data_IF_824513371052
#
_entry.id   IF_824513371052
#
_cell.length_a   1.000
_cell.length_b   1.000
_cell.length_c   1.000
_cell.angle_alpha   90.00
_cell.angle_beta   90.00
_cell.angle_gamma   90.00
#
_symmetry.space_group_name_H-M   'P 1'
#
loop_
_entity.id
_entity.type
_entity.pdbx_description
1 polymer ?
#
# COMPACT_ATOMS: atom_id res chain seq x y z
N UNK A 1 -23.02 57.43 -2.14
CA UNK A 1 -21.81 56.71 -2.19
C UNK A 1 -21.62 55.64 -1.47
N UNK A 2 -23.37 55.10 -0.56
CA UNK A 2 -23.12 53.63 0.13
C UNK A 2 -23.94 52.79 -0.70
N UNK A 3 -24.63 53.24 -1.77
CA UNK A 3 -25.05 52.05 -2.83
C UNK A 3 -24.15 51.10 -3.62
N UNK A 4 -22.89 51.54 -4.11
CA UNK A 4 -22.17 50.83 -4.33
C UNK A 4 -20.82 50.11 -3.52
N UNK A 5 -20.97 50.08 -2.03
CA UNK A 5 -20.06 49.56 -1.18
C UNK A 5 -20.57 48.18 -0.85
N UNK A 6 -21.94 48.09 -0.49
CA UNK A 6 -22.17 46.99 -0.48
C UNK A 6 -21.97 45.63 -1.55
N UNK A 7 -22.52 46.34 -2.63
CA UNK A 7 -21.92 45.28 -3.77
C UNK A 7 -20.36 44.80 -3.90
N UNK A 8 -19.69 45.74 -3.26
CA UNK A 8 -18.36 45.41 -3.70
C UNK A 8 -17.95 44.79 -2.44
N UNK A 9 -18.31 44.63 -1.11
CA UNK A 9 -17.87 44.04 -0.21
C UNK A 9 -18.78 42.54 -0.68
N UNK A 10 -19.38 42.37 -1.48
CA UNK A 10 -20.16 41.20 -1.53
C UNK A 10 -19.52 40.24 -2.63
N UNK A 11 -18.66 41.61 -3.81
CA UNK A 11 -18.25 40.28 -4.80
C UNK A 11 -16.95 40.09 -4.18
N UNK A 12 -15.89 40.87 -3.32
CA UNK A 12 -15.07 40.49 -2.94
C UNK A 12 -14.88 39.49 -1.54
N UNK A 13 -16.07 39.28 -0.33
CA UNK A 13 -16.23 38.09 -0.06
C UNK A 13 -16.61 37.03 -1.02
N UNK A 14 -17.85 36.75 -2.01
CA UNK A 14 -17.28 35.82 -2.67
C UNK A 14 -16.09 35.07 -3.60
N UNK A 15 -15.38 36.59 -4.27
CA UNK A 15 -14.33 36.31 -4.45
C UNK A 15 -13.01 35.44 -3.71
N UNK A 16 -13.08 35.84 -2.56
CA UNK A 16 -12.40 35.61 -1.78
C UNK A 16 -12.77 33.71 -0.92
N UNK A 17 -13.90 33.70 -0.92
CA UNK A 17 -14.34 32.08 -0.54
C UNK A 17 -14.09 31.59 -1.84
N UNK A 18 -14.14 32.00 -2.80
CA UNK A 18 -14.05 30.88 -4.24
C UNK A 18 -12.73 30.83 -4.20
N UNK A 19 -11.34 31.87 -3.76
CA UNK A 19 -10.16 31.31 -3.86
C UNK A 19 -10.03 29.95 -2.73
N UNK A 20 -10.78 30.45 -1.75
CA UNK A 20 -10.26 29.69 -0.50
C UNK A 20 -11.27 28.15 -0.77
N UNK A 21 -12.06 27.74 -1.96
CA UNK A 21 -12.95 27.08 -2.29
C UNK A 21 -11.78 25.69 -3.34
N UNK A 22 -10.97 26.63 -4.28
CA UNK A 22 -10.52 25.86 -5.05
C UNK A 22 -9.07 25.72 -4.84
N UNK A 23 -8.59 26.31 -3.41
CA UNK A 23 -7.70 25.81 -2.75
C UNK A 23 -7.42 24.79 -2.16
N UNK A 24 -9.02 24.64 -1.41
CA UNK A 24 -9.29 23.61 -0.94
C UNK A 24 -9.02 22.44 -1.57
N UNK A 25 -10.14 22.15 -2.68
CA UNK A 25 -10.10 21.40 -3.90
C UNK A 25 -8.47 20.72 -4.43
N UNK A 26 -7.93 21.67 -5.03
CA UNK A 26 -6.65 21.74 -5.59
C UNK A 26 -5.72 20.56 -4.38
N UNK A 27 -5.93 20.74 -3.24
CA UNK A 27 -5.04 20.21 -1.69
C UNK A 27 -4.96 19.29 -2.04
N UNK A 28 -6.88 18.78 -1.57
CA UNK A 28 -7.32 17.29 -1.61
C UNK A 28 -7.20 16.53 -3.16
N UNK A 29 -7.46 17.31 -3.72
CA UNK A 29 -7.07 16.10 -5.08
C UNK A 29 -5.43 16.40 -5.49
N UNK A 30 -4.23 16.90 -4.30
CA UNK A 30 -3.21 16.64 -4.93
C UNK A 30 -2.33 15.33 -3.97
N UNK A 31 -3.63 15.57 -2.88
CA UNK A 31 -3.15 14.68 -1.35
C UNK A 31 -3.89 13.33 -2.10
N UNK A 32 -4.79 13.13 -2.68
CA UNK A 32 -5.43 11.90 -3.54
C UNK A 32 -4.54 11.16 -3.91
N UNK A 33 -4.19 12.14 -5.14
CA UNK A 33 -2.68 11.56 -6.30
C UNK A 33 -1.82 10.84 -5.67
N UNK A 34 -1.35 11.90 -4.62
CA UNK A 34 0.04 11.75 -4.29
C UNK A 34 -0.02 10.30 -3.32
N UNK A 35 -1.53 9.63 -2.64
CA UNK A 35 -1.94 8.57 -1.73
C UNK A 35 -2.00 7.34 -2.78
N UNK A 36 -2.56 7.76 -3.78
CA UNK A 36 -2.64 6.77 -4.76
C UNK A 36 -1.31 6.53 -5.92
N UNK A 37 -0.90 7.26 -5.84
CA UNK A 37 0.95 7.10 -6.35
C UNK A 37 1.70 5.89 -5.29
N UNK A 38 1.31 6.69 -4.13
CA UNK A 38 2.46 5.85 -2.92
C UNK A 38 1.68 4.21 -2.60
N UNK A 39 0.58 4.33 -3.31
CA UNK A 39 -0.47 2.75 -3.26
C UNK A 39 0.02 1.77 -3.94
N UNK A 40 0.21 2.54 -5.27
CA UNK A 40 0.29 1.75 -6.48
C UNK A 40 2.25 1.14 -6.55
N UNK A 41 2.58 2.11 -6.21
CA UNK A 41 4.33 1.66 -5.83
C UNK A 41 4.19 0.61 -4.72
N UNK A 42 4.03 0.97 -3.72
CA UNK A 42 3.27 -0.46 -2.60
C UNK A 42 3.37 -1.38 -3.65
N UNK A 43 2.32 -1.61 -4.20
CA UNK A 43 1.36 -2.78 -5.18
C UNK A 43 2.53 -3.45 -6.07
N UNK A 44 3.37 -2.36 -6.72
CA UNK A 44 4.34 -2.77 -7.69
C UNK A 44 5.82 -3.99 -6.77
N UNK A 45 5.90 -2.72 -5.93
CA UNK A 45 7.04 -3.50 -5.47
C UNK A 45 7.14 -4.84 -4.32
N UNK A 46 5.01 -5.25 -3.90
CA UNK A 46 4.83 -6.67 -3.30
C UNK A 46 4.55 -7.56 -4.49
N UNK A 47 4.53 -6.93 -6.04
CA UNK A 47 4.34 -7.86 -7.37
C UNK A 47 5.73 -8.06 -7.32
N UNK A 48 6.55 -7.27 -7.74
CA UNK A 48 8.01 -7.19 -8.37
C UNK A 48 8.59 -8.83 -7.13
N UNK A 49 8.46 -8.24 -5.93
CA UNK A 49 9.06 -9.48 -4.88
C UNK A 49 8.65 -11.11 -5.46
N UNK A 50 9.74 -11.97 -5.60
CA UNK A 50 9.81 -12.94 -6.31
C UNK A 50 9.55 -14.16 -4.72
N UNK A 51 10.17 -13.33 -3.62
CA UNK A 51 9.27 -14.30 -2.10
C UNK A 51 7.85 -14.42 -2.30
N UNK A 52 7.08 -13.26 -3.02
CA UNK A 52 5.14 -13.95 -2.84
C UNK A 52 4.87 -14.18 -3.84
N UNK A 53 5.98 -15.23 -4.55
CA UNK A 53 5.47 -15.55 -6.02
C UNK A 53 4.62 -16.80 -4.92
N UNK A 54 3.27 -17.57 -5.63
CA UNK A 54 2.46 -18.43 -5.47
C UNK A 54 3.42 -19.39 -5.95
N UNK A 55 3.47 -20.19 -4.29
CA UNK A 55 4.50 -21.25 -4.34
C UNK A 55 3.36 -22.30 -3.36
N UNK A 56 3.06 -23.93 -4.37
CA UNK A 56 2.91 -24.91 -3.53
C UNK A 56 3.42 -25.39 -2.10
N UNK A 57 3.33 -25.04 -1.43
CA UNK A 57 3.63 -25.22 0.08
C UNK A 57 3.65 -27.10 0.15
N UNK A 58 5.09 -27.44 0.24
CA UNK A 58 5.61 -28.98 0.37
C UNK A 58 6.00 -29.06 1.52
N UNK A 59 5.64 -30.09 2.46
CA UNK A 59 6.25 -31.01 3.68
C UNK A 59 7.77 -31.02 3.60
N UNK A 60 7.91 -31.21 2.04
CA UNK A 60 9.39 -31.86 2.46
C UNK A 60 10.10 -30.46 1.11
N UNK A 61 10.64 -29.92 1.81
CA UNK A 61 11.14 -28.35 1.47
C UNK A 61 12.21 -28.43 0.17
N UNK A 62 12.36 -28.33 -1.01
CA UNK A 62 13.24 -28.33 -1.78
C UNK A 62 14.83 -27.68 -1.19
N UNK A 63 15.81 -28.87 -1.72
CA UNK A 63 16.83 -28.26 -1.25
C UNK A 63 17.90 -26.85 -1.65
N UNK A 64 16.98 -26.68 -2.77
CA UNK A 64 17.53 -24.95 -3.03
C UNK A 64 16.28 -23.86 -3.02
N UNK A 65 15.34 -23.81 -2.21
CA UNK A 65 14.85 -22.28 -1.69
C UNK A 65 15.59 -21.89 -0.71
N UNK A 66 16.18 -20.69 -0.57
CA UNK A 66 17.11 -20.35 0.46
C UNK A 66 16.05 -19.18 1.75
N UNK A 67 15.62 -20.37 2.86
CA UNK A 67 14.61 -19.52 3.72
C UNK A 67 15.00 -18.20 4.47
N UNK A 68 16.51 -17.87 4.29
CA UNK A 68 17.06 -16.24 4.55
C UNK A 68 16.62 -15.48 3.61
N UNK A 69 16.70 -15.93 2.47
CA UNK A 69 16.42 -15.01 1.36
C UNK A 69 15.03 -14.00 1.48
N UNK A 70 14.32 -15.09 1.16
CA UNK A 70 12.84 -15.40 1.68
C UNK A 70 12.34 -14.19 2.96
N UNK A 71 12.78 -14.50 4.20
CA UNK A 71 12.64 -14.01 5.43
C UNK A 71 13.36 -12.29 5.21
N UNK A 72 14.12 -12.04 4.39
CA UNK A 72 15.05 -11.28 4.03
C UNK A 72 14.11 -10.29 3.32
N UNK A 73 13.59 -10.59 2.35
CA UNK A 73 12.70 -10.09 1.13
C UNK A 73 11.55 -9.58 2.53
N UNK A 74 10.70 -10.49 2.86
CA UNK A 74 9.04 -10.18 3.64
C UNK A 74 9.84 -9.09 4.70
N UNK A 75 11.09 -9.16 5.27
CA UNK A 75 11.14 -8.05 5.87
C UNK A 75 11.37 -6.61 5.29
N UNK A 76 12.30 -6.84 4.19
CA UNK A 76 12.30 -5.70 3.87
C UNK A 76 11.07 -4.91 3.02
N UNK A 77 9.75 -5.98 3.17
CA UNK A 77 8.46 -5.22 2.09
C UNK A 77 7.90 -4.52 3.96
N UNK A 78 8.16 -5.89 5.14
CA UNK A 78 7.52 -4.68 6.29
C UNK A 78 8.04 -3.25 6.21
N UNK A 79 9.71 -3.11 5.86
CA UNK A 79 10.20 -1.92 6.01
C UNK A 79 9.37 -0.82 4.89
N UNK A 80 8.86 -1.43 3.71
CA UNK A 80 8.76 -0.46 3.18
C UNK A 80 7.47 -0.13 3.51
N UNK A 81 6.39 -1.03 3.90
CA UNK A 81 4.82 -0.89 4.22
C UNK A 81 5.10 0.48 5.00
N UNK A 82 6.00 0.20 6.40
CA UNK A 82 5.97 0.97 7.47
C UNK A 82 6.40 2.31 6.83
N UNK A 83 7.58 2.45 5.74
CA UNK A 83 8.09 4.12 5.26
C UNK A 83 6.68 4.47 4.87
N UNK A 84 6.23 3.81 3.49
CA UNK A 84 4.66 4.37 3.18
C UNK A 84 3.89 4.79 3.86
N UNK A 85 3.39 4.33 5.19
CA UNK A 85 2.39 4.04 6.58
C UNK A 85 2.99 5.66 6.71
N UNK A 86 4.29 5.86 7.22
CA UNK A 86 4.63 7.25 7.68
C UNK A 86 4.00 8.27 6.81
N UNK A 87 4.30 8.06 5.55
CA UNK A 87 4.17 9.34 4.29
C UNK A 87 2.51 9.81 4.10
N UNK A 88 1.68 8.59 4.58
CA UNK A 88 0.99 9.10 4.91
C UNK A 88 0.38 9.67 5.83
N UNK A 89 -0.98 10.74 5.57
CA UNK A 89 -1.80 11.66 7.27
C UNK A 89 -2.11 10.69 7.84
N UNK A 90 -1.76 10.56 9.05
CA UNK A 90 -2.43 10.17 10.44
C UNK A 90 -3.76 9.66 10.33
N UNK A 91 -4.55 10.93 10.03
CA UNK A 91 -5.95 10.22 9.91
C UNK A 91 -6.45 9.67 8.73
N UNK A 92 -5.91 9.10 7.85
CA UNK A 92 -6.08 8.48 6.75
C UNK A 92 -7.00 7.26 6.83
N UNK A 93 -7.43 6.66 6.64
CA UNK A 93 -8.40 5.53 6.44
C UNK A 93 -7.12 4.31 5.91
N UNK A 94 -6.00 4.71 4.88
CA UNK A 94 -5.08 4.36 4.56
C UNK A 94 -4.19 3.90 5.71
N UNK A 95 -4.01 4.60 6.36
CA UNK A 95 -2.87 4.17 7.59
C UNK A 95 -3.23 3.02 8.58
N UNK A 96 -4.42 2.57 8.60
CA UNK A 96 -4.80 1.27 9.53
C UNK A 96 -4.31 0.46 8.81
N UNK A 97 -4.89 0.38 7.36
CA UNK A 97 -4.95 -0.90 6.22
C UNK A 97 -2.84 -1.52 6.90
N UNK A 98 -2.69 -0.04 6.08
CA UNK A 98 -0.83 -0.62 5.87
C UNK A 98 -0.34 -0.91 7.20
N UNK A 99 -1.11 -0.54 8.54
CA UNK A 99 -0.45 -0.67 10.16
C UNK A 99 -0.98 -2.43 9.69
N UNK A 100 -2.01 -2.58 9.48
CA UNK A 100 -2.76 -4.46 9.66
C UNK A 100 -1.76 -5.07 8.69
N UNK A 101 -1.07 -4.79 7.38
CA UNK A 101 -0.57 -5.52 6.37
C UNK A 101 1.36 -5.25 7.56
N UNK A 102 1.50 -4.16 7.70
CA UNK A 102 2.70 -4.36 8.72
C UNK A 102 2.89 -5.10 9.96
N UNK A 103 1.89 -5.62 10.85
CA UNK A 103 1.17 -6.51 11.61
C UNK A 103 1.58 -7.70 10.95
N UNK A 104 0.69 -8.34 10.33
CA UNK A 104 0.96 -9.55 9.05
C UNK A 104 2.39 -9.97 8.99
N UNK A 105 2.63 -9.24 7.91
CA UNK A 105 4.68 -9.11 8.23
C UNK A 105 5.38 -9.70 9.73
N UNK A 106 4.89 -9.33 10.05
CA UNK A 106 5.76 -9.43 11.79
C UNK A 106 5.41 -10.65 12.21
N UNK A 107 4.22 -10.99 12.08
CA UNK A 107 3.60 -12.22 12.46
C UNK A 107 4.32 -13.41 12.04
N UNK A 108 4.31 -13.58 10.35
CA UNK A 108 5.45 -13.80 10.13
C UNK A 108 6.57 -14.66 10.30
N UNK A 109 7.68 -13.69 11.40
CA UNK A 109 8.21 -13.70 11.35
C UNK A 109 8.18 -14.36 13.08
N UNK A 110 7.20 -13.95 13.13
CA UNK A 110 6.78 -14.99 14.63
C UNK A 110 6.49 -16.52 14.50
N UNK A 111 5.73 -16.30 13.47
CA UNK A 111 5.67 -18.32 12.74
C UNK A 111 6.69 -18.93 12.29
N UNK A 112 7.75 -18.13 11.27
CA UNK A 112 8.63 -18.59 11.52
C UNK A 112 9.88 -18.89 12.43
N UNK A 113 10.37 -17.87 13.51
CA UNK A 113 10.83 -18.50 14.25
C UNK A 113 9.82 -19.54 15.66
N UNK A 114 9.17 -19.99 15.22
CA UNK A 114 8.33 -20.88 15.78
C UNK A 114 8.69 -22.19 15.37
N UNK A 115 8.66 -22.59 14.20
CA UNK A 115 8.08 -23.28 13.25
C UNK A 115 9.02 -23.20 11.89
N UNK A 116 10.33 -23.43 11.64
CA UNK A 116 11.34 -23.41 10.96
C UNK A 116 11.01 -23.85 9.34
N UNK A 117 10.38 -25.20 9.74
CA UNK A 117 10.12 -26.13 8.53
C UNK A 117 9.04 -26.00 8.05
N UNK A 118 7.64 -25.04 8.27
CA UNK A 118 6.52 -24.93 7.91
C UNK A 118 6.45 -23.49 7.33
N UNK A 119 7.70 -22.80 7.20
CA UNK A 119 8.26 -21.36 6.85
C UNK A 119 7.22 -20.91 5.30
N UNK A 120 7.11 -22.19 4.29
CA UNK A 120 6.44 -21.96 3.04
C UNK A 120 4.65 -21.61 3.04
N UNK A 121 4.22 -22.42 4.28
CA UNK A 121 3.00 -22.39 4.63
C UNK A 121 2.58 -20.88 5.52
N UNK A 122 2.95 -20.53 6.49
CA UNK A 122 3.28 -19.15 6.99
C UNK A 122 3.00 -17.87 5.79
N UNK A 123 4.65 -18.03 4.51
CA UNK A 123 4.37 -17.48 4.01
C UNK A 123 3.23 -16.75 2.82
N UNK A 124 2.21 -18.27 2.35
CA UNK A 124 1.54 -18.28 1.90
C UNK A 124 0.21 -17.50 2.58
N UNK A 125 0.06 -17.84 3.57
CA UNK A 125 -0.91 -17.30 4.93
C UNK A 125 -0.95 -15.56 4.27
N UNK A 126 0.34 -14.98 4.90
CA UNK A 126 0.58 -13.75 4.96
C UNK A 126 0.68 -12.86 3.50
N UNK A 127 0.61 -13.52 2.05
CA UNK A 127 0.68 -13.35 1.05
C UNK A 127 -0.96 -13.06 1.00
N UNK A 128 -1.58 -13.90 1.45
CA UNK A 128 -3.68 -14.05 1.51
C UNK A 128 -3.98 -13.33 1.92
N UNK A 129 -3.47 -12.57 3.00
CA UNK A 129 -3.82 -11.53 3.83
C UNK A 129 -3.60 -10.05 2.92
N UNK A 130 -2.12 -10.05 2.77
CA UNK A 130 -1.59 -9.07 1.88
C UNK A 130 -2.41 -9.00 0.70
N UNK A 131 -2.76 -9.98 0.26
CA UNK A 131 -4.48 -9.38 -1.62
C UNK A 131 -5.44 -9.02 -0.40
N UNK A 132 -5.71 -9.49 0.25
CA UNK A 132 -6.94 -9.28 0.87
C UNK A 132 -7.20 -7.71 1.58
N UNK A 133 -6.11 -7.43 2.27
CA UNK A 133 -5.99 -5.88 2.27
C UNK A 133 -5.64 -5.19 1.27
N UNK A 134 -4.71 -5.07 0.25
CA UNK A 134 -4.54 -4.28 -1.29
C UNK A 134 -5.86 -4.43 -1.86
N UNK A 135 -7.09 -5.65 -1.59
CA UNK A 135 -7.99 -5.43 -2.02
C UNK A 135 -8.80 -4.14 -1.25
N UNK A 136 -9.00 -3.83 0.14
CA UNK A 136 -9.78 -3.17 1.34
C UNK A 136 -9.39 -1.96 0.70
N UNK A 137 -7.82 -1.69 0.88
CA UNK A 137 -7.28 -0.46 0.12
C UNK A 137 -7.54 0.26 -1.53
N UNK A 138 -7.90 -0.99 -2.46
CA UNK A 138 -8.73 -0.52 -3.53
C UNK A 138 -10.11 0.26 -3.13
N UNK A 139 -10.60 -0.22 -2.24
CA UNK A 139 -12.25 0.02 -2.42
C UNK A 139 -12.18 1.43 -1.52
N UNK A 140 -11.11 1.83 -0.20
CA UNK A 140 -11.38 2.51 0.45
C UNK A 140 -10.54 3.91 -0.72
N UNK A 141 -9.84 3.62 -1.52
CA UNK A 141 -9.28 5.04 -2.31
C UNK A 141 -10.33 4.54 -3.72
N UNK A 142 -11.19 4.15 -3.97
CA UNK A 142 -12.20 4.13 -5.20
C UNK A 142 -11.67 3.48 -6.57
N UNK A 143 -10.29 2.46 -5.98
CA UNK A 143 -9.98 2.35 -7.89
C UNK A 143 -10.54 1.14 -7.89
N UNK A 144 -10.11 0.93 -9.46
CA UNK A 144 -10.94 -0.41 -9.56
C UNK A 144 -10.51 -1.59 -9.37
N UNK A 145 -11.80 -2.31 -9.29
CA UNK A 145 -11.29 -3.63 -8.40
C UNK A 145 -10.16 -3.98 -9.51
N UNK A 146 -9.22 -4.78 -9.17
CA UNK A 146 -7.91 -5.14 -10.03
C UNK A 146 -7.17 -4.88 -10.41
N UNK A 147 -6.84 -3.18 -9.75
CA UNK A 147 -6.16 -2.19 -10.81
C UNK A 147 -4.92 -2.81 -9.81
N UNK A 148 -4.75 -2.66 -8.47
CA UNK A 148 -3.11 -3.09 -8.11
C UNK A 148 -3.69 -4.62 -8.21
N UNK A 149 -1.95 -4.63 -8.68
CA UNK A 149 -1.50 -5.97 -8.86
C UNK A 149 -1.38 -6.65 -7.30
N UNK A 150 -1.28 -8.16 -8.05
CA UNK A 150 -1.26 -9.14 -6.50
C UNK A 150 0.39 -9.28 -6.26
N UNK A 151 0.23 -9.52 -4.66
CA UNK A 151 1.97 -9.80 -4.50
C UNK A 151 2.04 -10.86 -5.20
N UNK A 152 3.85 -11.11 -5.90
CA UNK A 152 4.33 -11.94 -6.18
C UNK A 152 3.50 -12.29 -7.97
N UNK A 153 3.05 -11.45 -8.25
CA UNK A 153 2.30 -11.99 -10.17
C UNK A 153 3.14 -11.08 -11.01
N UNK A 154 4.57 -10.37 -10.78
CA UNK A 154 4.77 -9.83 -11.79
C UNK A 154 5.52 -10.84 -11.90
N UNK A 155 6.04 -11.10 -13.50
CA UNK A 155 6.61 -11.81 -14.27
C UNK A 155 8.07 -11.32 -14.11
N UNK A 156 8.84 -11.68 -12.80
CA UNK A 156 10.59 -11.27 -13.27
C UNK A 156 10.79 -12.02 -14.23
N UNK A 157 10.69 -11.06 -15.21
CA UNK A 157 11.49 -11.27 -16.86
C UNK A 157 12.54 -11.82 -16.70
N UNK A 158 13.10 -13.01 -16.99
CA UNK A 158 14.48 -13.93 -17.05
C UNK A 158 15.12 -13.91 -17.59
N UNK A 159 15.37 -12.37 -18.38
CA UNK A 159 15.92 -11.87 -19.68
C UNK A 159 16.95 -11.08 -19.36
N UNK A 160 17.78 -11.32 -18.51
CA UNK A 160 18.57 -10.36 -18.45
C UNK A 160 20.50 -11.08 -17.88
N UNK A 161 20.56 -11.78 -18.53
CA UNK A 161 22.05 -12.52 -18.28
C UNK A 161 22.33 -12.51 -19.66
#
# INVERSE_FOLDING_TARGET
MWATFWPDILVATIGAMLTVAIGLITYLVQQRRSNEQLVRNLADDLAMRRAFMPISPSVTSPLGDDPDRCRKSVQSAQAQIALIRDQIAPDHRLRALLQEMAAWTREFKSLNEADPERWQFALMEVRGELVVRLRAVERVMRLKAGSLPDPGTAEVSRDRT
#
